data_IF_249007362674
#
_entry.id   IF_249007362674
#
_cell.length_a   1.000
_cell.length_b   1.000
_cell.length_c   1.000
_cell.angle_alpha   90.00
_cell.angle_beta   90.00
_cell.angle_gamma   90.00
#
_symmetry.space_group_name_H-M   'P 1'
#
loop_
_entity.id
_entity.type
_entity.pdbx_description
1 polymer ?
#
# COMPACT_ATOMS: atom_id res chain seq x y z
N UNK A 1 9.28 0.87 -15.54
CA UNK A 1 8.92 -0.05 -17.09
C UNK A 1 10.33 0.01 -17.87
N UNK A 2 10.94 -0.68 -18.53
CA UNK A 2 12.08 -0.67 -19.63
C UNK A 2 11.77 -1.21 -20.89
N UNK A 3 12.76 -0.82 -21.58
CA UNK A 3 12.80 -1.17 -23.20
C UNK A 3 14.18 -1.58 -23.36
N UNK A 4 13.81 -3.12 -23.98
CA UNK A 4 14.91 -4.13 -24.51
C UNK A 4 15.22 -3.66 -25.80
N UNK A 5 16.77 -2.95 -25.75
CA UNK A 5 17.71 -2.49 -26.26
C UNK A 5 18.15 -2.99 -27.18
N UNK A 6 18.55 -4.52 -26.78
CA UNK A 6 19.18 -5.89 -27.62
C UNK A 6 18.33 -7.21 -26.96
N UNK A 7 18.34 -7.95 -28.30
CA UNK A 7 18.25 -9.32 -27.59
C UNK A 7 18.78 -10.05 -26.58
N UNK A 8 17.64 -10.20 -25.51
CA UNK A 8 18.38 -10.48 -23.77
C UNK A 8 17.66 -11.62 -23.30
N UNK A 9 18.57 -12.56 -22.93
CA UNK A 9 17.76 -13.83 -22.11
C UNK A 9 17.62 -13.54 -20.74
N UNK A 10 16.66 -13.74 -20.52
CA UNK A 10 15.89 -13.56 -18.40
C UNK A 10 15.11 -14.61 -18.30
N UNK A 11 15.18 -15.66 -17.43
CA UNK A 11 14.94 -16.85 -16.82
C UNK A 11 14.38 -17.75 -18.33
N UNK A 12 15.52 -18.03 -18.77
CA UNK A 12 15.93 -18.87 -19.93
C UNK A 12 14.80 -18.55 -21.31
N UNK A 13 14.13 -17.51 -21.39
CA UNK A 13 13.10 -16.49 -22.25
C UNK A 13 13.87 -15.49 -23.40
N UNK A 14 14.04 -15.34 -23.68
CA UNK A 14 14.44 -14.39 -25.25
C UNK A 14 13.51 -13.68 -25.34
N UNK A 15 14.04 -12.26 -25.02
CA UNK A 15 13.02 -10.82 -25.17
C UNK A 15 13.39 -10.37 -26.31
N UNK A 16 12.63 -9.90 -26.92
CA UNK A 16 13.37 -9.26 -28.36
C UNK A 16 13.48 -7.70 -28.53
N UNK A 17 13.80 -7.30 -29.00
CA UNK A 17 14.83 -5.64 -29.32
C UNK A 17 13.38 -5.10 -29.57
N UNK A 18 13.17 -3.56 -28.90
CA UNK A 18 12.04 -2.95 -29.50
C UNK A 18 10.90 -2.89 -27.96
N UNK A 19 11.06 -4.64 -27.18
CA UNK A 19 9.69 -4.74 -26.60
C UNK A 19 9.85 -3.89 -25.42
N UNK A 20 8.95 -3.35 -24.61
CA UNK A 20 8.49 -3.02 -23.16
C UNK A 20 8.86 -3.69 -22.28
N UNK A 21 9.08 -3.70 -21.67
CA UNK A 21 9.27 -4.76 -20.02
C UNK A 21 8.60 -3.96 -18.84
N UNK A 22 8.03 -4.67 -18.22
CA UNK A 22 7.32 -4.45 -16.75
C UNK A 22 7.20 -5.31 -15.79
N UNK A 23 7.85 -4.67 -14.30
CA UNK A 23 7.37 -5.54 -13.16
C UNK A 23 6.42 -5.41 -12.71
N UNK A 24 5.68 -6.86 -12.17
CA UNK A 24 4.55 -6.57 -11.80
C UNK A 24 4.72 -6.28 -10.64
N UNK A 25 4.85 -5.05 -9.83
CA UNK A 25 4.91 -4.91 -8.07
C UNK A 25 3.89 -5.13 -7.45
N UNK A 26 2.68 -4.72 -7.92
CA UNK A 26 1.14 -5.11 -6.76
C UNK A 26 1.33 -6.87 -6.81
N UNK A 27 1.43 -7.65 -8.01
CA UNK A 27 1.16 -9.35 -8.04
C UNK A 27 2.67 -9.68 -6.95
N UNK A 28 3.38 -9.05 -6.72
CA UNK A 28 5.10 -9.31 -6.22
C UNK A 28 4.34 -9.18 -4.91
N UNK A 29 4.04 -7.96 -4.23
CA UNK A 29 3.36 -8.29 -2.75
C UNK A 29 2.06 -9.25 -2.55
N UNK A 30 1.38 -9.76 -3.76
CA UNK A 30 0.21 -10.40 -3.23
C UNK A 30 0.64 -12.01 -3.85
N UNK A 31 1.50 -11.97 -3.81
CA UNK A 31 2.16 -13.67 -4.47
C UNK A 31 2.35 -14.61 -2.65
N UNK A 32 1.05 -15.52 -2.74
CA UNK A 32 0.81 -16.49 -1.75
C UNK A 32 1.90 -17.20 -1.55
N UNK A 33 3.20 -17.66 -2.78
CA UNK A 33 4.21 -18.28 -2.18
C UNK A 33 5.26 -17.53 -1.38
N UNK A 34 5.42 -16.29 -1.48
CA UNK A 34 6.14 -15.09 -0.64
C UNK A 34 5.78 -15.06 0.64
N UNK A 35 4.39 -14.70 0.75
CA UNK A 35 3.50 -14.17 1.49
C UNK A 35 2.60 -15.26 2.41
N UNK A 36 2.37 -16.62 1.73
CA UNK A 36 2.10 -17.50 2.86
C UNK A 36 0.32 -16.88 2.74
N UNK A 37 -0.61 -17.60 2.78
CA UNK A 37 -2.06 -18.16 2.73
C UNK A 37 -3.08 -16.77 3.70
N UNK A 38 -2.27 -15.77 4.42
CA UNK A 38 -2.55 -14.58 4.63
C UNK A 38 -2.46 -13.33 3.58
N UNK A 39 -2.17 -13.69 2.23
CA UNK A 39 -1.24 -12.18 1.87
C UNK A 39 -2.45 -11.72 1.29
N UNK A 40 -3.79 -11.81 1.12
CA UNK A 40 -4.37 -10.75 1.09
C UNK A 40 -5.12 -9.74 2.59
N UNK A 41 -4.72 -10.53 3.81
CA UNK A 41 -4.96 -10.04 5.20
C UNK A 41 -3.81 -8.96 5.54
N UNK A 42 -4.39 -8.02 6.23
CA UNK A 42 -3.51 -6.74 7.35
C UNK A 42 -3.04 -8.19 8.09
N UNK A 43 -1.90 -8.34 8.17
CA UNK A 43 -1.29 -9.48 9.51
C UNK A 43 0.41 -8.30 9.34
N UNK A 44 0.32 -7.03 10.34
CA UNK A 44 1.59 -6.10 10.51
C UNK A 44 2.62 -7.06 11.23
N UNK A 45 2.55 -7.92 11.73
CA UNK A 45 3.21 -9.26 12.96
C UNK A 45 3.79 -10.11 11.82
N UNK A 46 3.74 -10.02 10.70
CA UNK A 46 4.32 -10.84 9.74
C UNK A 46 6.03 -10.67 9.32
N UNK A 47 6.16 -9.40 9.49
CA UNK A 47 7.66 -8.43 9.48
C UNK A 47 8.28 -8.71 10.65
N UNK A 48 7.56 -8.72 12.02
CA UNK A 48 7.73 -9.30 13.38
C UNK A 48 8.80 -10.18 13.59
N UNK A 49 7.70 -11.46 12.89
CA UNK A 49 7.99 -12.91 13.55
C UNK A 49 9.04 -13.13 12.51
N UNK A 50 9.07 -12.67 11.06
CA UNK A 50 9.93 -13.16 10.10
C UNK A 50 10.86 -11.86 9.13
N UNK A 51 11.99 -11.36 10.04
CA UNK A 51 12.70 -10.48 9.81
C UNK A 51 13.37 -10.74 8.32
N UNK A 52 13.13 -11.99 7.84
CA UNK A 52 13.87 -12.44 6.32
C UNK A 52 12.95 -11.83 5.15
N UNK A 53 11.32 -11.57 5.62
CA UNK A 53 11.07 -11.06 4.87
C UNK A 53 11.10 -9.29 3.70
N UNK A 54 11.83 -8.86 4.73
CA UNK A 54 12.26 -7.27 4.39
C UNK A 54 13.39 -7.52 3.27
N UNK A 55 14.12 -8.44 3.00
CA UNK A 55 15.26 -9.00 1.75
C UNK A 55 14.32 -9.90 1.01
N UNK A 56 13.13 -10.17 1.04
CA UNK A 56 12.35 -11.03 -0.04
C UNK A 56 12.34 -10.09 -1.49
N UNK A 57 12.76 -11.20 -2.40
CA UNK A 57 12.85 -10.48 -3.87
C UNK A 57 11.31 -10.08 -4.06
N UNK A 58 10.26 -10.10 -3.64
CA UNK A 58 8.83 -10.13 -3.57
C UNK A 58 8.80 -8.45 -2.92
N UNK A 59 9.48 -8.26 -1.86
CA UNK A 59 9.16 -7.12 -1.46
C UNK A 59 9.78 -5.46 -2.07
N UNK A 60 8.97 -5.17 -2.36
CA UNK A 60 9.39 -4.04 -3.65
C UNK A 60 8.26 -2.47 -3.45
N UNK A 61 8.24 -2.27 -2.20
CA UNK A 61 7.52 -1.00 -1.95
C UNK A 61 7.83 0.13 -2.84
N UNK A 62 8.97 0.44 -2.37
CA UNK A 62 9.40 1.48 -2.97
C UNK A 62 9.94 1.18 -4.22
N UNK A 63 9.48 0.29 -5.27
CA UNK A 63 10.52 0.10 -6.93
C UNK A 63 11.67 -0.82 -6.39
N UNK A 64 12.66 -0.62 -6.99
CA UNK A 64 13.86 -1.32 -7.75
C UNK A 64 15.06 -1.11 -8.24
N UNK A 65 16.17 -1.30 -8.12
CA UNK A 65 17.26 -1.23 -9.24
C UNK A 65 17.39 0.47 -9.27
N UNK A 66 17.66 1.01 -10.25
CA UNK A 66 17.73 2.33 -10.67
C UNK A 66 16.88 3.20 -10.38
N UNK A 67 15.30 2.22 -10.63
CA UNK A 67 14.04 2.75 -10.38
C UNK A 67 13.53 2.73 -8.62
N UNK A 68 14.47 3.08 -7.82
CA UNK A 68 14.55 2.69 -6.11
C UNK A 68 13.99 4.20 -5.66
N UNK A 69 13.02 4.07 -5.03
CA UNK A 69 12.39 5.55 -4.67
C UNK A 69 13.76 6.46 -3.79
N UNK A 70 14.38 7.38 -3.96
CA UNK A 70 15.24 8.39 -3.80
C UNK A 70 14.43 8.81 -2.15
N UNK A 71 13.09 9.02 -2.07
CA UNK A 71 12.43 9.80 -1.16
C UNK A 71 12.05 8.08 0.07
N UNK A 72 12.47 6.87 -0.27
CA UNK A 72 11.81 6.04 0.84
C UNK A 72 12.28 6.44 2.06
N UNK A 73 13.11 7.22 2.80
CA UNK A 73 13.78 7.10 3.73
C UNK A 73 12.88 8.21 4.22
N UNK A 74 12.65 9.20 3.62
CA UNK A 74 11.88 10.48 4.25
C UNK A 74 10.38 10.02 4.26
N UNK A 75 9.83 8.96 3.12
CA UNK A 75 8.60 8.74 3.09
C UNK A 75 8.37 7.51 4.18
N UNK A 76 8.98 6.84 4.95
CA UNK A 76 9.27 6.01 6.10
C UNK A 76 8.87 6.74 7.42
N UNK A 77 10.05 7.97 7.36
CA UNK A 77 10.00 8.98 8.42
C UNK A 77 9.00 9.50 8.41
N UNK A 78 8.30 10.17 7.50
CA UNK A 78 7.25 11.06 7.62
C UNK A 78 5.54 10.35 8.19
N UNK A 79 5.67 8.84 7.40
CA UNK A 79 4.52 7.81 8.14
C UNK A 79 4.77 7.71 9.51
N UNK A 80 5.76 7.22 9.93
CA UNK A 80 6.06 7.01 11.21
C UNK A 80 5.74 8.28 12.17
N UNK A 81 6.23 9.76 11.72
CA UNK A 81 6.12 10.58 12.91
C UNK A 81 4.74 10.74 12.53
N UNK A 82 4.32 10.94 11.42
CA UNK A 82 2.61 11.30 11.47
C UNK A 82 1.49 10.35 12.28
N UNK A 83 1.83 9.29 12.84
CA UNK A 83 1.16 8.24 12.91
C UNK A 83 1.32 8.61 14.62
N UNK A 84 2.99 8.73 15.26
CA UNK A 84 3.26 8.83 16.50
C UNK A 84 2.87 9.92 16.73
N UNK A 85 2.55 11.33 16.12
CA UNK A 85 1.73 12.77 16.42
C UNK A 85 0.63 12.20 16.57
N UNK A 86 -0.21 11.97 15.85
CA UNK A 86 -1.66 11.50 15.55
C UNK A 86 -2.00 10.72 16.87
N UNK A 87 -1.45 10.08 17.23
CA UNK A 87 -1.58 8.97 18.33
C UNK A 87 -0.98 9.92 20.19
N UNK A 88 -0.45 10.17 19.79
CA UNK A 88 0.38 11.15 21.20
C UNK A 88 -0.69 12.63 21.39
N UNK A 89 -1.35 13.08 20.84
CA UNK A 89 -1.65 14.13 20.88
C UNK A 89 -3.01 14.15 20.59
N UNK A 90 -3.63 13.25 20.20
CA UNK A 90 -5.31 13.06 19.87
C UNK A 90 -5.50 11.86 20.50
N UNK A 91 -6.73 11.84 21.15
CA UNK A 91 -7.72 10.46 21.02
C UNK A 91 -8.47 10.51 19.56
N UNK A 92 -8.00 9.10 19.22
CA UNK A 92 -8.99 9.29 17.93
C UNK A 92 -9.71 8.36 17.96
N UNK A 93 -11.03 8.38 17.26
CA UNK A 93 -11.76 7.64 17.16
C UNK A 93 -12.79 7.69 15.72
N UNK A 94 -13.29 6.44 15.05
CA UNK A 94 -14.39 6.78 13.75
C UNK A 94 -15.55 7.31 14.55
N UNK A 95 -16.15 8.02 13.26
CA UNK A 95 -17.23 8.88 13.58
C UNK A 95 -18.76 7.44 12.74
N UNK A 96 -19.39 7.21 14.12
CA UNK A 96 -20.25 6.27 13.45
C UNK A 96 -21.30 6.51 12.53
N UNK A 97 -20.81 6.71 11.44
CA UNK A 97 -22.00 6.71 10.03
C UNK A 97 -20.62 6.63 9.13
N UNK A 98 -21.12 6.07 7.83
CA UNK A 98 -20.68 5.94 6.57
C UNK A 98 -20.33 7.02 5.51
N UNK A 99 -19.34 7.62 5.52
CA UNK A 99 -19.47 8.19 4.08
C UNK A 99 -20.11 7.90 2.89
N UNK A 100 -21.10 8.92 2.19
CA UNK A 100 -21.40 8.49 1.02
C UNK A 100 -20.99 8.95 -0.09
N UNK A 101 -20.86 8.61 -1.37
CA UNK A 101 -19.98 9.10 -2.61
C UNK A 101 -20.44 10.51 -2.81
N UNK A 102 -21.63 10.90 -2.56
CA UNK A 102 -21.94 12.70 -2.63
C UNK A 102 -21.26 13.89 -1.58
N UNK A 103 -20.51 13.05 -0.03
CA UNK A 103 -20.15 13.55 0.90
C UNK A 103 -21.02 13.83 1.89
N UNK A 104 -21.98 12.93 1.80
CA UNK A 104 -23.01 13.03 3.10
C UNK A 104 -22.83 11.78 3.83
N UNK A 105 -23.39 12.14 4.86
CA UNK A 105 -23.19 10.76 6.30
C UNK A 105 -24.36 10.71 6.34
N UNK A 106 -24.68 8.54 5.82
CA UNK A 106 -25.35 7.69 6.28
C UNK A 106 -25.66 7.52 7.83
N UNK A 107 -27.17 7.53 7.98
CA UNK A 107 -27.66 7.50 9.45
C UNK A 107 -27.10 6.39 10.49
N UNK A 108 -27.00 6.71 11.64
CA UNK A 108 -26.06 6.17 12.81
C UNK A 108 -26.85 5.14 12.47
N UNK A 109 -25.40 4.15 12.89
CA UNK A 109 -26.00 2.62 13.45
C UNK A 109 -24.92 1.56 13.00
N UNK A 110 -23.81 2.06 12.05
CA UNK A 110 -23.35 0.89 11.51
C UNK A 110 -21.56 1.53 11.44
N UNK A 111 -20.81 1.02 12.22
CA UNK A 111 -19.81 0.98 12.15
C UNK A 111 -18.81 1.19 10.88
N UNK A 112 -18.09 2.39 10.93
CA UNK A 112 -17.45 2.43 9.37
C UNK A 112 -16.59 1.20 9.02
N UNK A 113 -16.44 1.09 7.27
CA UNK A 113 -15.71 -0.16 6.79
C UNK A 113 -14.55 -0.06 6.58
N UNK A 114 -13.79 -0.84 6.73
CA UNK A 114 -12.35 -0.74 6.07
C UNK A 114 -12.20 -0.41 4.71
N UNK A 115 -11.95 0.78 4.55
CA UNK A 115 -12.23 1.27 2.40
C UNK A 115 -11.69 0.05 1.77
N UNK A 116 -12.73 0.00 0.56
CA UNK A 116 -11.68 -0.85 -0.67
C UNK A 116 -10.55 -0.30 -1.42
N UNK A 117 -10.15 -0.97 -2.04
CA UNK A 117 -9.33 -0.21 -2.58
C UNK A 117 -9.56 0.05 -4.17
N UNK A 118 -9.35 1.14 -4.69
CA UNK A 118 -10.00 1.66 -6.47
C UNK A 118 -8.81 0.84 -7.20
N UNK A 119 -8.84 -0.29 -7.86
CA UNK A 119 -8.28 -1.24 -8.35
C UNK A 119 -8.78 -0.68 -10.16
N UNK A 120 -9.56 -0.25 -10.20
CA UNK A 120 -10.33 0.32 -11.69
C UNK A 120 -9.55 1.53 -12.53
N UNK A 121 -8.32 1.64 -11.51
CA UNK A 121 -6.89 2.12 -12.33
C UNK A 121 -5.50 1.87 -12.07
N UNK A 122 -5.11 1.82 -13.10
CA UNK A 122 -3.74 1.17 -12.64
C UNK A 122 -2.43 2.30 -12.45
N UNK A 123 -2.99 2.40 -11.09
CA UNK A 123 -1.16 3.17 -10.14
C UNK A 123 -0.47 2.91 -9.86
N UNK A 124 1.08 3.24 -10.54
CA UNK A 124 2.26 2.58 -9.95
C UNK A 124 2.67 2.81 -8.59
N UNK A 125 1.97 3.57 -7.60
CA UNK A 125 2.26 3.74 -6.51
C UNK A 125 1.06 3.57 -5.19
N UNK A 126 0.94 3.94 -4.32
CA UNK A 126 0.08 3.73 -3.35
C UNK A 126 -1.40 4.07 -3.83
N UNK A 127 -2.17 2.52 -3.68
CA UNK A 127 -3.48 2.64 -4.53
C UNK A 127 -4.59 3.74 -3.35
N UNK A 128 -5.36 4.29 -4.06
CA UNK A 128 -6.45 5.16 -3.07
C UNK A 128 -7.61 4.25 -2.35
N UNK A 129 -8.84 5.04 -1.83
CA UNK A 129 -10.02 3.78 -1.69
C UNK A 129 -11.11 4.37 -3.32
N UNK A 130 -12.29 3.17 -3.07
CA UNK A 130 -13.35 4.21 -3.85
C UNK A 130 -13.81 4.98 -3.50
N UNK A 131 -14.34 5.57 -4.17
CA UNK A 131 -15.19 7.26 -3.96
C UNK A 131 -16.08 6.35 -2.82
N UNK A 132 -15.97 7.28 -2.19
CA UNK A 132 -16.99 7.27 -0.72
C UNK A 132 -16.84 6.01 0.25
N UNK A 133 -15.71 5.81 0.10
CA UNK A 133 -14.85 4.31 1.09
C UNK A 133 -14.09 5.49 2.03
N UNK A 134 -14.13 6.60 1.93
CA UNK A 134 -13.10 7.16 3.51
C UNK A 134 -13.35 7.31 4.40
N UNK A 135 -12.29 6.98 5.13
CA UNK A 135 -12.33 6.78 6.62
C UNK A 135 -12.35 8.25 7.31
N UNK A 136 -13.51 8.72 8.18
CA UNK A 136 -14.00 9.63 9.12
C UNK A 136 -13.45 9.52 10.16
N UNK A 137 -12.32 10.56 10.51
CA UNK A 137 -11.96 10.47 12.14
C UNK A 137 -12.34 11.43 12.88
N UNK A 138 -12.66 11.32 14.30
CA UNK A 138 -12.87 11.94 15.00
C UNK A 138 -11.27 12.63 16.02
N UNK A 139 -10.77 13.38 15.98
CA UNK A 139 -9.72 13.87 16.91
C UNK A 139 -10.12 14.83 17.79
N UNK A 140 -9.65 14.19 19.19
CA UNK A 140 -10.23 15.39 20.51
C UNK A 140 -8.45 15.36 20.64
N UNK A 141 -8.25 16.46 21.28
CA UNK A 141 -6.77 16.95 22.15
C UNK A 141 -6.67 16.26 23.50
N UNK A 142 -5.45 15.08 23.27
CA UNK A 142 -5.54 14.77 24.84
C UNK A 142 -5.29 15.47 25.99
N UNK A 143 -5.84 15.46 26.68
CA UNK A 143 -6.16 16.83 28.36
C UNK A 143 -4.56 16.17 28.55
N UNK A 144 -3.71 16.84 28.30
CA UNK A 144 -2.49 17.19 29.15
C UNK A 144 -2.75 16.82 30.61
#
# INVERSE_FOLDING_TARGET
MREVIAPTVIGGKVLRKGRKLMVPYRQLHLNGDAWGPTTYDFVPERFINDKGLYCSPSYRPFGGGNTLCPGRFLARKMVFTTVALLLSIYDVSLVPTQPEANGSLRQAGTAQRFPRVDDTRPRLGALGPVRGDDCILVLKPLKQ
#
